data_IF_909995564413
#
_entry.id   IF_909995564413
#
_cell.length_a   1.000
_cell.length_b   1.000
_cell.length_c   1.000
_cell.angle_alpha   90.00
_cell.angle_beta   90.00
_cell.angle_gamma   90.00
#
_symmetry.space_group_name_H-M   'P 1'
#
loop_
_entity.id
_entity.type
_entity.pdbx_description
1 polymer ?
#
# COMPACT_ATOMS: atom_id res chain seq x y z
N UNK A 1 -18.62 4.48 9.49
CA UNK A 1 -17.85 2.55 10.35
C UNK A 1 -16.82 3.40 11.13
N UNK A 2 -16.09 2.53 12.10
CA UNK A 2 -15.17 3.04 12.55
C UNK A 2 -14.25 2.45 11.88
N UNK A 3 -12.91 3.38 11.90
CA UNK A 3 -11.87 3.14 11.53
C UNK A 3 -10.70 2.65 12.35
N UNK A 4 -10.27 1.39 12.40
CA UNK A 4 -8.82 1.26 12.83
C UNK A 4 -7.69 2.01 12.25
N UNK A 5 -7.05 2.09 13.17
CA UNK A 5 -5.22 3.02 12.74
C UNK A 5 -4.84 1.78 13.56
N UNK A 6 -3.71 1.61 12.78
CA UNK A 6 -2.02 0.75 12.91
C UNK A 6 -1.08 1.94 12.23
N UNK A 7 -0.36 2.01 13.01
CA UNK A 7 1.34 2.46 12.38
C UNK A 7 2.69 1.39 12.17
N UNK A 8 2.92 1.65 11.05
CA UNK A 8 4.23 1.20 10.10
C UNK A 8 5.18 1.80 9.77
N UNK A 9 6.32 0.92 9.89
CA UNK A 9 7.00 1.70 8.98
C UNK A 9 7.67 1.12 7.99
N UNK A 10 7.85 2.27 6.93
CA UNK A 10 7.71 1.99 5.75
C UNK A 10 9.08 2.82 4.85
N UNK A 11 9.88 1.94 3.78
CA UNK A 11 10.31 2.50 3.26
C UNK A 11 10.03 3.90 2.70
N UNK A 12 11.72 4.73 2.31
CA UNK A 12 11.43 6.12 1.82
C UNK A 12 10.61 5.94 0.63
N UNK A 13 11.49 5.25 -0.49
CA UNK A 13 10.78 5.52 -1.26
C UNK A 13 9.15 5.18 -1.95
N UNK A 14 8.67 4.49 -0.97
CA UNK A 14 7.23 3.60 -0.88
C UNK A 14 6.50 4.99 -0.25
N UNK A 15 7.13 5.86 0.56
CA UNK A 15 6.55 6.90 1.13
C UNK A 15 6.41 7.86 -0.35
N UNK A 16 7.18 8.54 -0.96
CA UNK A 16 7.66 8.95 -2.25
C UNK A 16 6.48 8.72 -3.28
N UNK A 17 6.22 7.61 -3.57
CA UNK A 17 5.46 6.85 -4.44
C UNK A 17 4.20 7.09 -4.06
N UNK A 18 3.88 7.26 -2.38
CA UNK A 18 2.50 7.52 -2.20
C UNK A 18 1.98 8.72 -2.89
N UNK A 19 3.48 9.53 -2.05
CA UNK A 19 3.17 11.42 -2.57
C UNK A 19 3.03 11.75 -3.69
N UNK A 20 3.13 10.95 -4.87
CA UNK A 20 3.32 11.32 -6.09
C UNK A 20 1.69 10.74 -6.06
N UNK A 21 1.28 9.83 -6.18
CA UNK A 21 -0.09 9.45 -5.70
C UNK A 21 -1.11 10.13 -5.18
N UNK A 22 -0.86 11.31 -4.62
CA UNK A 22 -1.46 12.08 -3.60
C UNK A 22 -1.93 13.27 -4.52
N UNK A 23 -0.52 13.61 -5.29
CA UNK A 23 0.03 14.68 -5.99
C UNK A 23 -1.13 14.69 -7.14
N UNK A 24 -0.90 13.57 -7.86
CA UNK A 24 -2.16 13.16 -9.21
C UNK A 24 -3.82 13.19 -8.76
N UNK A 25 -3.69 12.54 -7.25
CA UNK A 25 -4.89 12.68 -7.15
C UNK A 25 -5.81 14.11 -6.59
N UNK A 26 -4.86 15.14 -6.66
CA UNK A 26 -5.10 16.56 -5.59
C UNK A 26 -7.11 16.97 -6.69
N UNK A 27 -7.15 16.48 -7.35
CA UNK A 27 -8.55 17.00 -8.13
C UNK A 27 -9.47 16.31 -6.73
N UNK A 28 -9.28 15.21 -6.34
CA UNK A 28 -9.82 14.62 -5.25
C UNK A 28 -9.86 15.23 -3.64
N UNK A 29 -8.92 15.60 -3.70
CA UNK A 29 -8.37 16.29 -2.29
C UNK A 29 -7.54 15.04 -1.47
N UNK A 30 -7.43 14.02 -1.72
CA UNK A 30 -7.13 12.60 -1.52
C UNK A 30 -6.16 12.69 -0.41
N UNK A 31 -6.23 12.45 0.87
CA UNK A 31 -5.34 12.09 1.78
C UNK A 31 -4.05 10.92 1.13
N UNK A 32 -3.00 11.13 2.10
CA UNK A 32 -2.20 9.64 2.13
C UNK A 32 -2.76 8.50 2.89
N UNK A 33 -3.35 8.38 3.58
CA UNK A 33 -4.39 7.57 4.42
C UNK A 33 -5.24 7.13 3.53
N UNK A 34 -6.38 7.98 3.15
CA UNK A 34 -7.23 7.20 1.79
C UNK A 34 -6.69 7.22 0.80
N UNK A 35 -5.20 7.12 0.38
CA UNK A 35 -5.00 6.51 -0.76
C UNK A 35 -3.94 5.43 -0.67
N UNK A 36 -3.76 5.12 1.15
CA UNK A 36 -2.99 3.97 1.05
C UNK A 36 -4.52 2.87 1.74
N UNK A 37 -5.37 3.39 2.26
CA UNK A 37 -6.68 2.60 2.56
C UNK A 37 -7.19 1.92 0.76
N UNK A 38 -6.98 3.05 -0.19
CA UNK A 38 -7.78 3.01 -1.48
C UNK A 38 -6.91 1.53 -2.07
N UNK A 39 -5.43 1.53 -2.24
CA UNK A 39 -4.43 0.61 -2.67
C UNK A 39 -4.91 -0.74 -1.52
N UNK A 40 -4.63 -1.05 -0.70
CA UNK A 40 -5.35 -2.20 0.34
C UNK A 40 -6.47 -2.39 -0.18
N UNK A 41 -7.42 -2.08 -0.32
CA UNK A 41 -9.17 -2.44 -0.63
C UNK A 41 -8.43 -2.88 -2.20
N UNK A 42 -8.13 -2.48 -2.99
CA UNK A 42 -7.75 -2.74 -4.94
C UNK A 42 -7.16 -4.33 -4.63
N UNK A 43 -6.29 -4.26 -3.33
CA UNK A 43 -5.24 -5.29 -3.45
C UNK A 43 -6.12 -6.07 -3.26
N UNK A 44 -6.82 -6.24 -1.86
CA UNK A 44 -7.58 -7.19 -1.12
C UNK A 44 -8.96 -7.84 -1.95
N UNK A 45 -9.50 -7.00 -2.71
CA UNK A 45 -10.61 -7.19 -3.57
C UNK A 45 -10.30 -8.05 -4.77
N UNK A 46 -8.64 -7.87 -5.45
CA UNK A 46 -9.00 -8.38 -6.41
C UNK A 46 -8.73 -9.68 -6.65
N UNK A 47 -9.03 -10.59 -7.80
CA UNK A 47 -9.43 -11.53 -7.70
C UNK A 47 -7.80 -12.59 -7.72
N UNK A 48 -7.25 -12.52 -7.07
CA UNK A 48 -5.65 -12.86 -7.66
C UNK A 48 -5.36 -13.29 -5.70
N UNK A 49 -4.19 -14.96 -6.07
CA UNK A 49 -3.94 -15.74 -4.99
C UNK A 49 -3.26 -14.49 -3.88
N UNK A 50 -3.24 -13.78 -2.71
CA UNK A 50 -3.17 -12.77 -2.24
C UNK A 50 -2.00 -13.09 -1.29
N UNK A 51 -2.40 -14.69 -0.56
CA UNK A 51 -1.11 -15.32 0.03
C UNK A 51 -0.16 -16.03 -0.44
N UNK A 52 -0.49 -16.49 -1.67
CA UNK A 52 1.32 -16.67 -2.58
C UNK A 52 1.87 -15.69 -2.70
N UNK A 53 1.18 -14.01 -3.37
CA UNK A 53 1.37 -13.44 -3.55
C UNK A 53 2.59 -12.47 -2.30
N UNK A 54 1.82 -12.22 -1.27
CA UNK A 54 2.50 -11.87 -0.07
C UNK A 54 3.45 -12.91 0.63
N UNK A 55 3.22 -13.79 0.41
CA UNK A 55 4.45 -14.79 0.89
C UNK A 55 5.87 -14.66 -0.12
N UNK A 56 5.57 -14.67 -1.18
CA UNK A 56 6.75 -14.80 -1.90
C UNK A 56 6.63 -13.45 -1.79
N UNK A 57 6.30 -12.07 -1.71
CA UNK A 57 7.46 -10.56 -1.51
C UNK A 57 8.10 -10.94 -0.16
N UNK A 58 7.65 -11.00 0.61
CA UNK A 58 7.96 -11.70 1.93
C UNK A 58 9.20 -12.08 2.08
N UNK A 59 9.82 -13.68 1.14
CA UNK A 59 10.45 -14.26 0.94
C UNK A 59 11.49 -13.70 0.26
N UNK A 60 11.10 -12.94 -0.82
CA UNK A 60 12.36 -11.82 -1.79
C UNK A 60 12.98 -11.30 -0.82
N UNK A 61 12.07 -10.34 0.04
CA UNK A 61 12.42 -9.19 0.74
C UNK A 61 13.78 -9.83 2.17
N UNK A 62 12.94 -10.75 2.67
CA UNK A 62 14.32 -11.12 3.53
C UNK A 62 15.18 -11.81 3.26
N UNK A 63 15.49 -11.92 1.67
CA UNK A 63 16.64 -12.75 1.02
C UNK A 63 17.15 -11.63 0.45
N UNK A 64 16.95 -10.33 0.19
CA UNK A 64 17.26 -8.87 -0.17
C UNK A 64 17.59 -8.99 -1.47
N UNK A 65 16.09 -9.84 -2.30
CA UNK A 65 16.26 -9.87 -3.36
C UNK A 65 14.98 -8.99 -4.31
N UNK A 66 14.37 -8.45 -3.75
CA UNK A 66 13.03 -7.75 -3.71
C UNK A 66 13.18 -6.24 -5.26
#
# INVERSE_FOLDING_TARGET
MAKEKFGIAVEEDIVQEVDELVAECDDLGASRSEIVEAVLKAFIQSDSDHIKQVREIIIRRRKGTL
#
